data_IF_502097734803
#
_entry.id   IF_502097734803
#
_cell.length_a   1.000
_cell.length_b   1.000
_cell.length_c   1.000
_cell.angle_alpha   90.00
_cell.angle_beta   90.00
_cell.angle_gamma   90.00
#
_symmetry.space_group_name_H-M   'P 1'
#
loop_
_entity.id
_entity.type
_entity.pdbx_description
1 polymer ?
#
# COMPACT_ATOMS: atom_id res chain seq x y z
N UNK A 1 17.02 4.44 -19.78
CA UNK A 1 16.91 4.11 -18.18
C UNK A 1 17.49 3.58 -17.57
N UNK A 2 18.41 4.39 -16.88
CA UNK A 2 19.60 4.51 -16.16
C UNK A 2 20.26 4.63 -14.92
N UNK A 3 18.82 4.76 -14.10
CA UNK A 3 18.57 5.61 -12.56
C UNK A 3 19.25 4.06 -11.63
N UNK A 4 19.03 3.06 -11.80
CA UNK A 4 19.39 2.10 -11.31
C UNK A 4 20.73 1.45 -10.94
N UNK A 5 21.67 1.70 -12.32
CA UNK A 5 22.85 2.21 -12.66
C UNK A 5 23.76 3.12 -11.94
N UNK A 6 23.09 4.35 -12.05
CA UNK A 6 23.66 5.63 -11.52
C UNK A 6 23.79 5.66 -10.07
N UNK A 7 22.31 5.18 -9.08
CA UNK A 7 22.58 5.26 -7.83
C UNK A 7 23.46 3.70 -7.43
N UNK A 8 23.37 2.71 -8.16
CA UNK A 8 24.74 2.00 -7.32
C UNK A 8 26.31 2.62 -7.35
N UNK A 9 26.54 3.40 -8.77
CA UNK A 9 27.93 4.05 -8.87
C UNK A 9 28.23 5.02 -8.30
N UNK A 10 26.99 6.43 -7.68
CA UNK A 10 27.23 7.42 -7.11
C UNK A 10 26.75 7.49 -5.43
N UNK A 11 26.61 6.27 -4.80
CA UNK A 11 26.24 5.59 -3.53
C UNK A 11 24.64 6.59 -3.35
N UNK A 12 23.85 6.99 -4.58
CA UNK A 12 22.87 7.97 -4.56
C UNK A 12 21.56 6.94 -4.43
N UNK A 13 20.77 7.58 -3.73
CA UNK A 13 19.65 6.61 -3.35
C UNK A 13 18.67 6.27 -4.89
N UNK A 14 17.78 5.54 -4.93
CA UNK A 14 17.20 5.11 -6.10
C UNK A 14 16.12 6.15 -6.37
N UNK A 15 15.24 6.40 -7.73
CA UNK A 15 14.47 7.34 -7.20
C UNK A 15 12.99 7.08 -7.02
N UNK A 16 12.91 5.06 -6.58
CA UNK A 16 11.81 4.48 -5.77
C UNK A 16 12.17 4.22 -5.46
N UNK A 17 12.81 4.15 -3.91
CA UNK A 17 12.97 3.98 -2.45
C UNK A 17 11.94 3.43 -2.20
N UNK A 18 11.80 2.87 -1.08
CA UNK A 18 11.01 1.84 -0.24
C UNK A 18 9.74 3.83 0.32
N UNK A 19 10.24 4.86 0.96
CA UNK A 19 9.45 5.42 1.28
C UNK A 19 8.71 6.59 0.27
N UNK A 20 8.98 6.28 -1.26
CA UNK A 20 8.32 6.43 -1.99
C UNK A 20 7.61 5.43 -2.37
N UNK A 21 7.91 4.44 -3.07
CA UNK A 21 7.00 3.25 -3.69
C UNK A 21 5.88 2.54 -2.56
N UNK A 22 6.25 2.54 -1.22
CA UNK A 22 5.57 2.22 -0.07
C UNK A 22 4.04 3.01 -0.58
N UNK A 23 3.95 4.27 -0.09
CA UNK A 23 2.84 5.11 -0.13
C UNK A 23 2.24 4.86 -1.91
N UNK A 24 3.15 4.85 -2.90
CA UNK A 24 2.49 4.97 -4.09
C UNK A 24 1.77 3.35 -4.33
N UNK A 25 2.08 2.07 -3.93
CA UNK A 25 1.24 1.02 -4.15
C UNK A 25 0.26 1.06 -3.05
N UNK A 26 0.55 1.86 -2.13
CA UNK A 26 -0.97 1.92 -0.89
C UNK A 26 -1.82 2.82 -1.85
N UNK A 27 -1.63 3.54 -2.23
CA UNK A 27 -2.98 4.44 -3.00
C UNK A 27 -3.54 3.80 -4.20
N UNK A 28 -2.66 2.78 -5.04
CA UNK A 28 -3.21 1.68 -6.01
C UNK A 28 -3.91 0.81 -5.43
N UNK A 29 -3.74 0.15 -4.31
CA UNK A 29 -4.56 -0.80 -3.68
C UNK A 29 -5.86 -0.23 -2.86
N UNK A 30 -5.84 1.52 -2.37
CA UNK A 30 -7.24 1.95 -1.90
C UNK A 30 -7.78 2.18 -3.37
N UNK A 31 -7.19 2.15 -4.15
CA UNK A 31 -7.88 2.12 -5.86
C UNK A 31 -8.82 0.96 -6.10
N UNK A 32 -8.50 -0.02 -5.63
CA UNK A 32 -9.06 -1.80 -6.51
C UNK A 32 -10.13 -1.69 -5.21
N UNK A 33 -9.72 -0.73 -3.42
CA UNK A 33 -10.55 -1.16 -2.64
C UNK A 33 -12.14 -0.03 -2.90
N UNK A 34 -11.93 1.08 -3.18
CA UNK A 34 -12.89 1.42 -3.91
C UNK A 34 -13.41 1.45 -5.21
N UNK A 35 -13.27 0.31 -5.92
CA UNK A 35 -13.78 0.12 -6.70
C UNK A 35 -14.79 -1.05 -6.70
N UNK A 36 -14.13 -2.10 -5.76
CA UNK A 36 -14.81 -2.97 -4.70
C UNK A 36 -16.25 -2.82 -4.11
N UNK A 37 -16.71 -1.32 -3.93
CA UNK A 37 -17.27 -0.74 -2.56
C UNK A 37 -18.05 0.24 -3.14
N UNK A 38 -18.53 0.21 -4.45
CA UNK A 38 -19.17 1.30 -5.36
C UNK A 38 -20.30 2.05 -4.46
N UNK A 39 -20.44 3.37 -4.61
CA UNK A 39 -21.02 4.27 -4.17
C UNK A 39 -20.84 4.78 -2.52
N UNK A 40 -19.77 4.26 -2.43
CA UNK A 40 -19.24 4.25 -0.49
C UNK A 40 -18.09 5.24 -0.60
N UNK A 41 -18.22 5.82 0.69
CA UNK A 41 -17.11 6.62 0.66
C UNK A 41 -16.06 6.10 1.73
N UNK A 42 -15.10 6.01 1.33
CA UNK A 42 -14.39 4.78 2.30
C UNK A 42 -13.44 6.05 2.58
N UNK A 43 -13.07 6.03 4.19
CA UNK A 43 -11.77 6.87 5.11
C UNK A 43 -10.74 6.20 5.91
N UNK A 44 -9.58 6.63 5.00
CA UNK A 44 -8.42 5.61 5.31
C UNK A 44 -7.28 6.21 6.08
N UNK A 45 -6.95 5.85 7.26
CA UNK A 45 -6.16 6.38 8.15
C UNK A 45 -4.72 5.31 7.61
N UNK A 46 -3.79 6.05 6.70
CA UNK A 46 -2.48 5.37 6.39
C UNK A 46 -1.70 5.00 7.43
N UNK A 47 -1.45 5.66 8.43
CA UNK A 47 -0.53 5.27 9.70
C UNK A 47 -1.05 4.24 10.13
N UNK A 48 -2.26 4.05 10.60
CA UNK A 48 -2.86 2.75 11.13
C UNK A 48 -3.56 1.81 9.99
N UNK A 49 -2.88 1.77 8.93
CA UNK A 49 -3.61 0.72 7.46
C UNK A 49 -4.87 0.36 8.27
N UNK A 50 -5.88 1.30 7.99
CA UNK A 50 -7.31 0.88 8.21
C UNK A 50 -8.27 2.04 7.94
N UNK A 51 -9.40 1.03 7.53
CA UNK A 51 -10.60 1.72 7.25
C UNK A 51 -11.09 2.15 8.40
N UNK A 52 -11.58 3.58 8.47
CA UNK A 52 -12.28 3.76 10.11
C UNK A 52 -14.27 3.83 9.75
N UNK A 53 -14.49 3.95 8.90
CA UNK A 53 -15.61 3.80 8.56
C UNK A 53 -17.07 2.88 8.20
N UNK A 54 -16.21 1.63 7.54
CA UNK A 54 -16.59 0.54 6.78
C UNK A 54 -16.02 -0.65 7.09
N UNK A 55 -16.47 -1.50 7.50
CA UNK A 55 -16.58 -2.80 8.54
C UNK A 55 -15.67 -3.85 7.30
N UNK A 56 -16.89 -3.86 6.53
CA UNK A 56 -17.09 -4.30 5.02
C UNK A 56 -15.68 -4.23 4.55
N UNK A 57 -15.07 -3.21 4.01
CA UNK A 57 -14.21 -2.81 3.51
C UNK A 57 -13.08 -2.98 4.21
N UNK A 58 -13.19 -2.73 6.03
CA UNK A 58 -11.30 -3.38 6.06
C UNK A 58 -11.23 -4.43 6.39
N UNK A 59 -12.10 -5.44 6.64
CA UNK A 59 -12.31 -7.13 6.11
C UNK A 59 -11.09 -7.58 4.93
N UNK A 60 -11.14 -6.44 4.16
CA UNK A 60 -10.07 -6.79 2.66
C UNK A 60 -8.87 -6.27 2.82
N UNK A 61 -8.21 -5.17 3.78
CA UNK A 61 -7.43 -4.42 3.87
C UNK A 61 -6.21 -5.72 4.53
N UNK A 62 -6.35 -6.39 5.20
CA UNK A 62 -5.54 -7.34 5.80
C UNK A 62 -6.02 -8.84 5.45
N UNK A 63 -4.92 -9.91 5.13
CA UNK A 63 -4.95 -11.16 4.99
C UNK A 63 -4.88 -11.67 5.87
N UNK A 64 -5.90 -12.50 6.22
CA UNK A 64 -5.40 -13.52 7.29
C UNK A 64 -4.68 -14.44 6.69
N UNK A 65 -3.34 -14.54 7.81
CA UNK A 65 -2.73 -15.53 7.17
C UNK A 65 -3.29 -17.07 7.54
N UNK A 66 -3.05 -17.63 6.93
CA UNK A 66 -3.11 -19.27 7.32
C UNK A 66 -2.05 -19.99 9.00
N UNK A 67 -2.93 -20.75 9.29
CA UNK A 67 -2.37 -21.20 10.94
C UNK A 67 -0.79 -21.53 10.39
N UNK A 68 -0.17 -21.53 11.73
CA UNK A 68 1.35 -21.89 11.50
C UNK A 68 2.02 -20.74 10.76
N UNK A 69 1.54 -19.52 10.30
CA UNK A 69 2.26 -18.70 9.47
C UNK A 69 2.05 -17.04 10.40
N UNK A 70 2.85 -16.90 10.79
CA UNK A 70 3.16 -15.72 12.03
C UNK A 70 4.11 -14.55 10.87
N UNK A 71 3.93 -13.00 11.17
CA UNK A 71 4.90 -12.48 10.63
C UNK A 71 6.14 -11.93 12.13
#
# INVERSE_FOLDING_TARGET
EKNWLQAIREGKQAISNFDYAGPFAEMVLLGNLAVRFPYRRLLWNGEKMIVTNDKDAQAYVMRKYRDGWSL
#
